data_IF_073299150516
#
_entry.id   IF_073299150516
#
_cell.length_a   1.000
_cell.length_b   1.000
_cell.length_c   1.000
_cell.angle_alpha   90.00
_cell.angle_beta   90.00
_cell.angle_gamma   90.00
#
_symmetry.space_group_name_H-M   'P 1'
#
loop_
_entity.id
_entity.type
_entity.pdbx_description
1 polymer ?
#
# COMPACT_ATOMS: atom_id res chain seq x y z
N UNK A 1 -19.14 15.57 18.62
CA UNK A 1 -18.01 15.90 17.49
C UNK A 1 -16.35 15.52 17.12
N UNK A 2 -15.47 15.58 18.61
CA UNK A 2 -14.50 15.18 18.92
C UNK A 2 -14.53 13.28 17.77
N UNK A 3 -14.94 12.26 18.04
CA UNK A 3 -15.23 10.85 17.53
C UNK A 3 -15.00 10.78 15.80
N UNK A 4 -16.14 11.77 15.42
CA UNK A 4 -16.23 11.69 14.05
C UNK A 4 -15.36 12.37 13.61
N UNK A 5 -14.26 12.96 13.76
CA UNK A 5 -12.60 13.75 13.73
C UNK A 5 -12.06 13.38 13.34
N UNK A 6 -11.70 12.03 14.18
CA UNK A 6 -10.76 10.90 14.15
C UNK A 6 -11.13 9.77 13.44
N UNK A 7 -12.42 9.66 13.00
CA UNK A 7 -12.63 8.52 11.77
C UNK A 7 -12.72 9.34 10.50
N UNK A 8 -12.71 10.44 10.38
CA UNK A 8 -11.85 11.35 9.09
C UNK A 8 -10.70 11.50 8.70
N UNK A 9 -10.14 11.68 10.42
CA UNK A 9 -8.48 11.32 9.78
C UNK A 9 -8.27 9.94 10.27
N UNK A 10 -8.90 9.02 10.56
CA UNK A 10 -8.11 8.01 10.12
C UNK A 10 -8.61 7.64 8.98
N UNK A 11 -9.71 7.77 8.41
CA UNK A 11 -10.07 7.64 6.68
C UNK A 11 -8.76 8.28 5.53
N UNK A 12 -8.69 9.73 6.31
CA UNK A 12 -7.46 9.92 5.05
C UNK A 12 -6.08 9.50 5.56
N UNK A 13 -5.50 8.68 6.90
CA UNK A 13 -4.33 8.30 6.43
C UNK A 13 -4.63 6.75 5.55
N UNK A 14 -5.65 5.97 6.00
CA UNK A 14 -5.62 4.97 4.97
C UNK A 14 -6.03 5.48 3.49
N UNK A 15 -6.25 5.87 2.82
CA UNK A 15 -6.09 6.61 1.85
C UNK A 15 -4.56 6.88 1.38
N UNK A 16 -4.02 6.97 2.30
CA UNK A 16 -2.40 7.69 2.13
C UNK A 16 -1.68 6.27 2.02
N UNK A 17 -2.57 5.36 3.21
CA UNK A 17 -1.18 4.35 2.87
C UNK A 17 -1.93 3.30 1.29
N UNK A 18 -2.94 3.56 1.23
CA UNK A 18 -3.70 2.81 0.13
C UNK A 18 -2.80 3.35 -1.48
N UNK A 19 -2.27 4.84 -1.53
CA UNK A 19 -1.98 5.89 -2.34
C UNK A 19 -0.29 4.87 -2.48
N UNK A 20 0.50 4.78 -1.30
CA UNK A 20 1.57 4.41 -1.28
C UNK A 20 1.96 2.87 -1.56
N UNK A 21 1.00 2.42 -0.70
CA UNK A 21 1.08 0.84 -1.53
C UNK A 21 0.47 1.06 -3.37
N UNK A 22 0.15 1.63 -3.57
CA UNK A 22 -0.04 1.72 -5.49
C UNK A 22 1.70 1.86 -5.81
N UNK A 23 2.05 2.75 -5.34
CA UNK A 23 3.29 3.52 -5.69
C UNK A 23 4.75 2.80 -5.43
N UNK A 24 4.59 1.87 -4.53
CA UNK A 24 5.48 1.02 -4.18
C UNK A 24 5.68 -0.36 -5.23
N UNK A 25 4.00 -0.70 -5.30
CA UNK A 25 4.17 -2.21 -6.30
C UNK A 25 4.16 -1.69 -8.00
N UNK A 26 4.13 -0.20 -8.45
CA UNK A 26 4.77 0.14 -9.59
C UNK A 26 6.06 0.18 -9.88
N UNK A 27 6.76 0.66 -8.89
CA UNK A 27 8.03 0.67 -8.24
C UNK A 27 8.72 -0.38 -8.60
N UNK A 28 7.99 -1.70 -8.11
CA UNK A 28 8.56 -3.18 -8.18
C UNK A 28 8.57 -3.80 -9.26
N UNK A 29 7.55 -3.19 -9.70
CA UNK A 29 7.62 -3.64 -11.29
C UNK A 29 8.34 -3.37 -12.46
N UNK A 30 8.90 -1.67 -12.30
CA UNK A 30 9.59 -1.28 -13.23
C UNK A 30 11.48 -1.66 -12.72
N UNK A 31 11.29 -2.22 -11.76
CA UNK A 31 12.78 -1.88 -11.36
C UNK A 31 13.10 -3.87 -11.29
N UNK A 32 11.97 -4.96 -10.82
CA UNK A 32 12.62 -5.99 -10.97
C UNK A 32 11.68 -6.76 -11.89
N UNK A 33 11.22 -6.27 -12.81
CA UNK A 33 9.95 -6.36 -13.78
C UNK A 33 9.15 -7.91 -12.91
N UNK A 34 8.67 -8.00 -11.64
CA UNK A 34 7.99 -8.90 -10.93
C UNK A 34 6.63 -7.59 -10.84
N UNK A 35 5.45 -8.50 -11.01
CA UNK A 35 3.81 -8.04 -10.69
C UNK A 35 3.86 -8.48 -9.40
N UNK A 36 3.61 -7.69 -8.41
CA UNK A 36 3.65 -8.29 -6.65
C UNK A 36 2.17 -7.46 -6.48
N UNK A 37 1.40 -7.20 -7.32
CA UNK A 37 -0.29 -6.37 -6.98
C UNK A 37 -0.81 -8.00 -6.34
N UNK A 38 -1.78 -7.46 -5.19
CA UNK A 38 -2.82 -8.36 -4.93
C UNK A 38 -1.78 -9.66 -4.39
N UNK A 39 -0.43 -9.73 -4.00
CA UNK A 39 -0.45 -10.46 -3.27
C UNK A 39 -0.09 -10.36 -2.31
N UNK A 40 -0.54 -10.97 -0.62
CA UNK A 40 -0.10 -10.79 0.56
C UNK A 40 1.54 -10.08 1.11
N UNK A 41 1.57 -9.89 1.74
CA UNK A 41 2.67 -8.39 1.91
C UNK A 41 3.77 -9.68 2.30
N UNK A 42 3.70 -10.77 2.91
CA UNK A 42 4.61 -11.79 3.22
C UNK A 42 4.99 -12.35 1.86
N UNK A 43 4.18 -12.48 1.18
CA UNK A 43 4.47 -13.30 -0.34
C UNK A 43 5.74 -12.29 -1.10
N UNK A 44 5.21 -11.20 -1.10
CA UNK A 44 5.82 -10.19 -2.18
C UNK A 44 7.10 -9.78 -1.58
N UNK A 45 7.48 -10.30 -0.10
CA UNK A 45 8.89 -10.02 0.40
C UNK A 45 9.80 -11.45 -0.79
N UNK A 46 8.96 -12.86 -0.57
CA UNK A 46 9.56 -14.04 -1.55
C UNK A 46 9.87 -13.69 -2.67
N UNK A 47 9.07 -12.67 -3.81
CA UNK A 47 8.64 -12.40 -4.85
C UNK A 47 9.71 -11.25 -5.32
N UNK A 48 10.54 -10.59 -4.09
CA UNK A 48 11.49 -9.66 -4.52
C UNK A 48 12.66 -10.02 -4.47
N UNK A 49 13.51 -10.47 -3.24
CA UNK A 49 14.37 -11.51 -3.24
C UNK A 49 15.20 -12.01 -4.62
#
# INVERSE_FOLDING_TARGET
>A
SSSSDLVFVAKVIERVGDHAKNLAEQIIYIVKGTDVRHNPVDEVENLVR
#
